data_IF_345746743440
#
_entry.id   IF_345746743440
#
_cell.length_a   1.000
_cell.length_b   1.000
_cell.length_c   1.000
_cell.angle_alpha   90.00
_cell.angle_beta   90.00
_cell.angle_gamma   90.00
#
_symmetry.space_group_name_H-M   'P 1'
#
loop_
_entity.id
_entity.type
_entity.pdbx_description
1 polymer ?
#
# COMPACT_ATOMS: atom_id res chain seq x y z
N UNK A 1 -15.03 -9.12 22.87
CA UNK A 1 -14.66 -9.99 22.67
C UNK A 1 -14.53 -10.02 20.52
N UNK A 2 -15.59 -9.89 20.33
CA UNK A 2 -15.72 -10.46 18.81
C UNK A 2 -15.25 -9.24 18.14
N UNK A 3 -15.20 -7.74 18.13
CA UNK A 3 -14.82 -6.67 17.69
C UNK A 3 -13.69 -6.50 17.29
N UNK A 4 -12.39 -7.09 18.32
CA UNK A 4 -11.60 -7.32 18.52
C UNK A 4 -10.61 -8.10 16.93
N UNK A 5 -11.13 -9.09 17.34
CA UNK A 5 -11.10 -10.53 16.38
C UNK A 5 -11.74 -9.72 15.04
N UNK A 6 -12.82 -9.72 14.71
CA UNK A 6 -13.37 -9.15 13.41
C UNK A 6 -12.10 -8.31 13.12
N UNK A 7 -11.90 -7.15 14.00
CA UNK A 7 -10.78 -6.07 12.95
C UNK A 7 -9.70 -6.58 13.00
N UNK A 8 -8.89 -7.77 13.98
CA UNK A 8 -8.00 -8.40 13.76
C UNK A 8 -7.97 -9.35 12.11
N UNK A 9 -8.81 -9.86 11.46
CA UNK A 9 -9.18 -10.31 10.59
C UNK A 9 -9.46 -9.04 9.48
N UNK A 10 -10.34 -8.70 9.42
CA UNK A 10 -10.19 -7.24 8.73
C UNK A 10 -8.81 -6.87 7.84
N UNK A 11 -8.08 -6.55 9.50
CA UNK A 11 -6.58 -5.71 8.59
C UNK A 11 -5.36 -7.18 8.28
N UNK A 12 -6.05 -8.73 8.28
CA UNK A 12 -5.42 -10.09 7.65
C UNK A 12 -5.91 -9.37 5.68
N UNK A 13 -7.04 -9.30 6.01
CA UNK A 13 -7.50 -9.26 4.52
C UNK A 13 -6.63 -8.15 3.88
N UNK A 14 -6.92 -6.86 4.31
CA UNK A 14 -6.25 -5.76 4.04
C UNK A 14 -4.86 -6.10 3.40
N UNK A 15 -4.41 -6.59 4.70
CA UNK A 15 -2.39 -6.87 4.70
C UNK A 15 -2.84 -8.25 3.59
N UNK A 16 -3.31 -9.25 2.71
CA UNK A 16 -3.04 -10.13 1.96
C UNK A 16 -3.36 -9.13 0.45
N UNK A 17 -4.16 -8.18 0.38
CA UNK A 17 -4.70 -7.32 -0.74
C UNK A 17 -3.49 -6.39 -1.00
N UNK A 18 -2.53 -5.99 0.15
CA UNK A 18 -1.53 -5.09 -0.08
C UNK A 18 -0.50 -5.66 -0.49
N UNK A 19 -0.16 -6.70 -0.11
CA UNK A 19 0.79 -7.94 -0.10
C UNK A 19 0.59 -7.91 -1.66
N UNK A 20 -0.03 -8.55 -2.06
CA UNK A 20 -0.85 -9.13 -3.55
C UNK A 20 -0.37 -7.64 -4.74
N UNK A 21 -1.07 -6.28 -3.99
CA UNK A 21 -0.60 -4.94 -5.08
C UNK A 21 0.65 -5.03 -4.96
N UNK A 22 1.70 -5.12 -3.84
CA UNK A 22 3.06 -4.85 -4.20
C UNK A 22 3.91 -5.76 -4.84
N UNK A 23 3.28 -6.97 -5.58
CA UNK A 23 3.40 -7.89 -6.11
C UNK A 23 2.92 -7.70 -7.56
N UNK A 24 2.00 -7.43 -8.17
CA UNK A 24 1.15 -7.74 -9.07
C UNK A 24 1.29 -6.05 -9.55
N UNK A 25 1.50 -4.92 -9.08
CA UNK A 25 1.78 -3.74 -9.98
C UNK A 25 3.12 -3.76 -10.47
N UNK A 26 4.24 -4.48 -10.56
CA UNK A 26 5.44 -3.82 -10.57
C UNK A 26 5.81 -5.25 -11.52
N UNK A 27 4.81 -6.28 -11.70
CA UNK A 27 5.17 -7.37 -13.12
C UNK A 27 5.37 -6.78 -14.34
N UNK A 28 6.16 -6.81 -15.27
CA UNK A 28 6.42 -6.28 -16.26
C UNK A 28 5.47 -6.90 -17.48
N UNK A 29 5.00 -8.13 -17.20
CA UNK A 29 3.45 -7.93 -18.11
C UNK A 29 2.17 -7.29 -17.50
N UNK A 30 2.62 -6.68 -16.71
CA UNK A 30 1.48 -6.09 -16.18
C UNK A 30 0.03 -5.25 -16.63
N UNK A 31 -1.06 -5.79 -17.08
CA UNK A 31 -2.18 -5.03 -17.73
C UNK A 31 -2.63 -3.62 -16.72
N UNK A 32 -2.38 -3.13 -16.82
CA UNK A 32 -2.44 -1.22 -16.19
C UNK A 32 -4.29 -0.97 -15.90
N UNK A 33 -5.29 -1.59 -17.05
CA UNK A 33 -6.60 -1.81 -16.55
C UNK A 33 -6.90 -2.53 -15.58
N UNK A 34 -6.57 -4.04 -15.69
CA UNK A 34 -6.66 -4.98 -14.32
C UNK A 34 -5.71 -4.40 -12.81
N UNK A 35 -4.66 -4.30 -12.81
CA UNK A 35 -3.65 -4.34 -11.82
C UNK A 35 -4.52 -3.41 -10.97
N UNK A 36 -4.19 -3.88 -9.47
CA UNK A 36 -4.80 -2.52 -8.50
C UNK A 36 -3.54 -2.22 -8.01
N UNK A 37 -3.52 -0.54 -8.25
CA UNK A 37 -2.40 0.61 -7.75
C UNK A 37 -2.63 1.57 -7.39
N UNK A 38 -1.74 2.21 -7.64
CA UNK A 38 -2.18 4.05 -7.81
C UNK A 38 -2.67 4.12 -9.34
N UNK A 39 -4.20 5.07 -9.28
CA UNK A 39 -4.06 4.97 -10.74
C UNK A 39 -4.56 6.29 -10.44
N UNK A 40 -3.50 7.37 -11.20
CA UNK A 40 -4.01 8.49 -11.46
C UNK A 40 -3.14 9.10 -13.02
N UNK A 41 -3.82 10.11 -13.60
CA UNK A 41 -3.20 10.31 -14.44
C UNK A 41 -1.83 10.35 -15.18
N UNK A 42 -0.93 10.79 -14.27
CA UNK A 42 0.28 10.84 -13.86
C UNK A 42 1.04 8.69 -14.14
N UNK A 43 0.57 8.18 -13.85
CA UNK A 43 0.76 6.93 -13.62
C UNK A 43 -0.21 5.89 -14.95
N UNK A 44 -1.12 6.41 -15.22
CA UNK A 44 -1.94 5.80 -16.32
C UNK A 44 -1.55 6.20 -17.57
N UNK A 45 -0.69 6.78 -17.59
CA UNK A 45 -0.12 7.85 -19.08
C UNK A 45 0.72 6.91 -20.04
N UNK A 46 1.45 5.58 -19.24
CA UNK A 46 1.68 4.79 -20.36
C UNK A 46 2.01 3.48 -19.30
N UNK A 47 2.79 2.61 -19.71
CA UNK A 47 3.14 1.34 -18.61
C UNK A 47 4.03 1.53 -18.28
N UNK A 48 5.49 2.31 -18.53
CA UNK A 48 6.72 2.85 -18.10
C UNK A 48 6.62 3.83 -16.79
N UNK A 49 5.38 4.51 -17.33
CA UNK A 49 5.01 5.30 -16.00
C UNK A 49 4.58 4.49 -14.93
N UNK A 50 3.57 3.23 -15.16
CA UNK A 50 2.90 2.77 -14.15
C UNK A 50 4.15 1.87 -13.51
N UNK A 51 5.04 1.45 -14.33
CA UNK A 51 6.23 0.77 -13.65
C UNK A 51 7.24 1.14 -12.70
N UNK A 52 7.31 2.55 -12.97
CA UNK A 52 8.10 3.71 -12.50
C UNK A 52 7.34 3.74 -10.89
N UNK A 53 6.36 4.26 -11.25
CA UNK A 53 5.60 4.77 -10.21
C UNK A 53 5.13 3.57 -9.28
N UNK A 54 5.03 2.55 -9.65
CA UNK A 54 5.21 0.94 -8.72
C UNK A 54 6.31 0.77 -7.80
N UNK A 55 7.27 0.68 -9.02
CA UNK A 55 8.34 0.20 -8.44
C UNK A 55 8.86 0.85 -7.09
N UNK A 56 8.99 2.60 -7.42
CA UNK A 56 9.25 3.08 -6.11
C UNK A 56 8.28 3.03 -5.30
N UNK A 57 7.17 3.09 -5.67
CA UNK A 57 6.05 2.85 -4.53
C UNK A 57 6.05 1.64 -3.87
N UNK A 58 6.32 0.76 -3.94
CA UNK A 58 6.49 -0.65 -3.76
C UNK A 58 6.61 -1.53 -2.50
N UNK A 59 7.68 -0.64 -1.78
CA UNK A 59 8.63 -0.97 -0.53
C UNK A 59 7.61 -0.33 0.55
N UNK A 60 6.27 0.96 0.03
CA UNK A 60 5.96 1.27 1.10
C UNK A 60 4.38 0.19 1.16
N UNK A 61 3.79 0.14 -0.13
CA UNK A 61 2.89 -1.10 -0.06
C UNK A 61 3.26 -2.26 0.24
N UNK A 62 4.26 -2.73 0.78
CA UNK A 62 4.67 -3.78 1.15
C UNK A 62 4.92 -3.42 2.81
N UNK A 63 5.49 -2.63 3.03
CA UNK A 63 5.75 -1.89 4.64
C UNK A 63 4.31 -2.08 4.92
N UNK A 64 3.45 -1.24 4.36
CA UNK A 64 1.77 -1.08 4.74
C UNK A 64 1.64 -2.97 5.04
N UNK A 65 1.26 -3.71 4.31
CA UNK A 65 1.22 -5.52 4.25
C UNK A 65 1.70 -5.81 5.05
N UNK A 66 3.24 -5.42 5.96
CA UNK A 66 3.48 -5.63 7.18
C UNK A 66 2.27 -5.37 8.55
N UNK A 67 2.72 -3.83 8.04
CA UNK A 67 1.91 -3.37 9.45
C UNK A 67 0.81 -4.54 10.01
N UNK A 68 -0.39 -4.42 8.80
CA UNK A 68 -1.48 -4.77 8.77
C UNK A 68 -1.91 -6.92 9.12
N UNK A 69 -0.10 -7.11 8.74
CA UNK A 69 -0.51 -8.33 8.88
C UNK A 69 0.06 -8.56 10.48
N UNK A 70 1.38 -7.86 11.13
CA UNK A 70 1.23 -7.63 12.59
C UNK A 70 0.38 -7.08 13.76
N UNK A 71 -0.59 -5.71 12.94
CA UNK A 71 -1.73 -5.34 14.00
C UNK A 71 -2.97 -6.25 13.74
N UNK A 72 -2.87 -7.24 12.80
CA UNK A 72 -4.18 -8.16 12.40
C UNK A 72 -3.67 -9.83 13.71
N UNK A 73 -2.61 -9.71 13.68
CA UNK A 73 -2.24 -11.08 14.28
C UNK A 73 -2.09 -10.49 15.56
N UNK A 74 -2.20 -9.05 16.05
CA UNK A 74 -2.05 -8.78 17.42
C UNK A 74 -3.31 -8.48 18.00
N UNK A 75 -4.05 -7.95 17.30
CA UNK A 75 -5.74 -7.73 17.51
C UNK A 75 -5.91 -9.18 18.17
N UNK A 76 -6.34 -10.19 16.92
CA UNK A 76 -6.83 -11.81 17.38
C UNK A 76 -6.28 -12.27 18.51
N UNK A 77 -4.90 -12.31 18.88
CA UNK A 77 -4.10 -12.48 20.06
C UNK A 77 -4.86 -11.98 21.36
N UNK A 78 -4.75 -10.55 21.24
CA UNK A 78 -5.65 -9.76 22.52
C UNK A 78 -6.67 -9.72 22.79
N UNK A 79 -7.81 -10.82 21.74
CA UNK A 79 -9.43 -10.83 21.78
C UNK A 79 -9.06 -12.30 22.81
N UNK A 80 -8.04 -13.06 22.26
CA UNK A 80 -8.12 -14.40 22.78
C UNK A 80 -7.57 -14.44 24.25
N UNK A 81 -6.49 -13.98 24.82
CA UNK A 81 -6.14 -13.99 25.91
C UNK A 81 -6.35 -12.81 26.77
N UNK A 82 -7.29 -11.28 26.49
CA UNK A 82 -7.58 -10.54 27.59
C UNK A 82 -9.06 -11.06 27.70
N UNK A 83 -9.37 -10.86 28.81
CA UNK A 83 -10.59 -11.22 29.15
C UNK A 83 -11.92 -10.25 29.22
N UNK A 84 -11.09 -8.27 29.58
CA UNK A 84 -12.01 -7.66 29.32
C UNK A 84 -10.93 -6.49 28.03
N UNK A 85 -11.02 -6.67 27.26
CA UNK A 85 -9.64 -6.27 26.06
C UNK A 85 -10.27 -4.75 25.98
N UNK A 86 -11.62 -3.87 26.80
CA UNK A 86 -11.80 -2.98 26.42
C UNK A 86 -12.20 -2.44 24.97
N UNK A 87 -12.19 -1.08 24.58
CA UNK A 87 -13.14 -0.81 22.78
C UNK A 87 -11.59 -1.15 22.25
N UNK A 88 -11.95 -1.45 20.64
CA UNK A 88 -10.90 -1.62 19.73
C UNK A 88 -10.89 -0.52 18.86
N UNK A 89 -11.75 0.40 19.27
CA UNK A 89 -11.63 2.00 18.25
C UNK A 89 -10.43 2.75 17.92
N UNK A 90 -10.13 3.32 18.99
CA UNK A 90 -8.57 3.56 19.66
C UNK A 90 -7.75 3.19 19.00
N UNK A 91 -7.52 1.67 19.03
CA UNK A 91 -6.14 1.09 18.12
C UNK A 91 -6.61 1.08 16.89
N UNK A 92 -7.75 0.30 16.73
CA UNK A 92 -7.93 0.71 15.17
C UNK A 92 -7.72 1.68 14.22
N UNK A 93 -8.15 3.07 14.43
CA UNK A 93 -7.87 3.87 13.99
C UNK A 93 -6.54 4.15 13.82
N UNK A 94 -5.85 4.14 15.32
CA UNK A 94 -3.87 4.51 14.74
C UNK A 94 -3.72 3.53 13.50
N UNK A 95 -4.12 2.24 13.77
CA UNK A 95 -3.07 0.95 12.91
C UNK A 95 -3.58 2.05 11.31
N UNK A 96 -5.02 2.25 11.13
CA UNK A 96 -5.32 2.83 9.86
C UNK A 96 -4.94 4.14 9.54
N UNK A 97 -4.39 5.12 10.20
CA UNK A 97 -3.89 6.47 10.43
C UNK A 97 -2.24 6.02 9.82
N UNK A 98 -1.50 5.17 10.45
CA UNK A 98 -0.05 4.62 10.37
C UNK A 98 -0.26 4.29 8.71
N UNK A 99 -0.65 3.42 8.27
CA UNK A 99 -1.21 2.83 7.32
C UNK A 99 -1.13 3.26 6.00
N UNK A 100 -2.28 4.42 6.44
CA UNK A 100 -2.45 5.53 5.02
C UNK A 100 -1.33 6.19 5.07
N UNK A 101 -0.58 7.05 6.28
CA UNK A 101 0.72 7.45 5.89
C UNK A 101 1.66 7.06 5.30
N UNK A 102 1.74 5.48 5.63
CA UNK A 102 2.93 5.09 4.40
C UNK A 102 2.35 4.83 3.38
N UNK A 103 1.54 4.62 2.89
CA UNK A 103 0.85 4.67 1.55
C UNK A 103 0.74 5.96 0.63
N UNK A 104 0.60 6.86 1.33
CA UNK A 104 0.32 8.08 0.94
C UNK A 104 2.03 8.87 0.63
N UNK A 105 2.88 8.26 1.55
CA UNK A 105 4.60 8.66 1.07
C UNK A 105 4.81 7.64 0.09
N UNK A 106 4.19 6.96 0.01
CA UNK A 106 4.74 5.82 -1.03
C UNK A 106 3.93 6.13 -2.77
N UNK A 107 2.89 6.64 -2.40
CA UNK A 107 2.63 7.60 -3.65
C UNK A 107 2.95 8.58 -4.10
N UNK A 108 2.90 9.78 -3.61
CA UNK A 108 3.91 10.75 -3.94
C UNK A 108 4.90 10.56 -4.11
N UNK A 109 5.71 9.93 -3.82
CA UNK A 109 7.13 9.33 -3.96
C UNK A 109 6.89 8.92 -5.26
N UNK A 110 6.37 7.42 -5.67
CA UNK A 110 6.27 7.64 -7.18
C UNK A 110 6.07 8.16 -7.99
N UNK A 111 4.75 8.96 -7.77
CA UNK A 111 4.58 10.20 -8.89
C UNK A 111 5.54 10.86 -9.26
N UNK A 112 6.10 11.29 -7.85
CA UNK A 112 7.54 12.23 -8.07
C UNK A 112 8.30 11.81 -9.29
N UNK A 113 8.66 10.38 -9.11
CA UNK A 113 9.55 9.46 -9.43
C UNK A 113 9.35 9.86 -11.41
N UNK A 114 8.08 9.64 -11.52
CA UNK A 114 7.49 9.71 -13.10
C UNK A 114 7.48 10.59 -13.38
N UNK A 115 7.69 12.16 -12.80
CA UNK A 115 7.68 13.72 -12.93
C UNK A 115 8.85 13.58 -13.43
N UNK A 116 10.09 13.64 -12.80
CA UNK A 116 11.52 13.60 -12.79
C UNK A 116 12.00 12.42 -14.18
N UNK A 117 11.56 11.42 -14.48
CA UNK A 117 11.80 10.95 -15.27
C UNK A 117 11.49 10.95 -16.72
N UNK A 118 10.27 11.97 -17.01
CA UNK A 118 9.85 12.79 -17.61
C UNK A 118 10.25 14.15 -18.28
N UNK A 119 10.57 14.97 -16.93
CA UNK A 119 11.62 16.21 -17.24
C UNK A 119 13.06 15.69 -17.81
N UNK A 120 13.59 14.55 -17.19
CA UNK A 120 15.27 14.26 -17.54
C UNK A 120 15.00 13.87 -19.31
N UNK A 121 14.29 13.54 -19.89
CA UNK A 121 13.67 13.08 -20.95
C UNK A 121 13.68 14.46 -22.47
N UNK A 122 13.94 15.28 -21.52
CA UNK A 122 13.67 16.61 -22.53
C UNK A 122 14.93 17.18 -23.67
N UNK A 123 14.20 17.80 -24.47
CA UNK A 123 15.23 18.02 -25.82
C UNK A 123 16.84 18.44 -25.80
N UNK A 124 17.49 17.75 -24.78
CA UNK A 124 18.96 18.19 -25.07
C UNK A 124 19.86 17.12 -25.62
N UNK A 125 18.92 15.41 -26.18
CA UNK A 125 19.75 14.60 -26.76
C UNK A 125 19.92 14.08 -27.87
N UNK A 126 19.40 15.84 -29.29
CA UNK A 126 19.85 16.24 -30.23
C UNK A 126 20.86 17.19 -30.39
N UNK A 127 22.05 16.67 -30.13
CA UNK A 127 23.12 17.29 -30.87
C UNK A 127 24.44 16.34 -31.22
#
# INVERSE_FOLDING_TARGET
MADWFTVGIVFGLISAFLGWTSVSSVREDVDIDRSPGLRVPTTLASKESWLTAHRKAQPYFFGACLLMSVAGAAFVVWAAVVGDPGSVIAPMFAVLAAMTVILLVGAVLGVREVRRSVGASGPQGRL
#
